data_IF_442582196656
#
_entry.id   IF_442582196656
#
_cell.length_a   1.000
_cell.length_b   1.000
_cell.length_c   1.000
_cell.angle_alpha   90.00
_cell.angle_beta   90.00
_cell.angle_gamma   90.00
#
_symmetry.space_group_name_H-M   'P 1'
#
loop_
_entity.id
_entity.type
_entity.pdbx_description
1 polymer ?
#
# COMPACT_ATOMS: atom_id res chain seq x y z
N UNK A 1 -3.57 19.75 -4.11
CA UNK A 1 -3.20 18.57 -2.77
C UNK A 1 -1.31 18.44 -3.37
N UNK A 2 -1.08 18.17 -2.26
CA UNK A 2 0.55 17.77 -2.77
C UNK A 2 0.53 16.15 -2.53
N UNK A 3 1.31 15.91 -3.71
CA UNK A 3 1.61 14.55 -4.38
C UNK A 3 3.26 14.33 -3.77
N UNK A 4 4.00 15.58 -3.77
CA UNK A 4 5.69 14.64 -2.58
C UNK A 4 5.91 16.07 -2.27
N UNK A 5 6.62 16.08 -1.59
CA UNK A 5 7.44 16.92 -0.77
C UNK A 5 9.25 16.62 -1.21
N UNK A 6 9.45 17.52 -1.73
CA UNK A 6 11.37 17.17 -1.85
C UNK A 6 12.37 18.85 -1.26
N UNK A 7 12.61 18.19 -0.86
CA UNK A 7 13.76 19.12 -0.20
C UNK A 7 14.86 18.52 0.80
N UNK A 8 15.43 19.34 2.04
CA UNK A 8 16.42 18.93 2.46
C UNK A 8 15.59 18.34 3.88
N UNK A 9 15.99 17.42 4.31
CA UNK A 9 15.74 16.89 5.76
C UNK A 9 16.13 17.42 6.96
N UNK A 10 15.71 18.45 7.67
CA UNK A 10 15.59 19.21 8.82
C UNK A 10 15.76 18.89 10.18
N UNK A 11 14.91 17.99 10.07
CA UNK A 11 14.57 17.07 11.57
C UNK A 11 13.99 15.75 11.36
N UNK A 12 14.12 14.81 11.97
CA UNK A 12 13.63 13.80 12.60
C UNK A 12 12.95 13.08 14.04
N UNK A 13 12.50 12.50 13.98
CA UNK A 13 12.19 11.77 15.58
C UNK A 13 11.26 10.54 15.07
N UNK A 14 10.32 9.78 16.02
CA UNK A 14 9.75 9.12 15.49
C UNK A 14 8.28 9.09 15.23
N UNK A 15 8.00 9.79 15.60
CA UNK A 15 6.68 10.40 14.77
C UNK A 15 6.30 11.37 13.30
N UNK A 16 7.29 11.82 13.46
CA UNK A 16 7.34 13.31 11.68
C UNK A 16 8.74 13.32 11.58
N UNK A 17 8.70 13.91 10.91
CA UNK A 17 10.03 14.52 9.68
C UNK A 17 9.74 16.18 9.30
N UNK A 18 10.81 16.65 9.45
CA UNK A 18 10.55 18.57 8.86
C UNK A 18 10.94 18.09 7.81
N UNK A 19 10.99 18.31 6.46
CA UNK A 19 11.70 19.00 5.25
C UNK A 19 11.34 20.24 4.79
N UNK A 20 12.60 21.08 4.96
CA UNK A 20 12.69 22.31 4.26
C UNK A 20 12.72 22.15 2.69
N UNK A 21 11.86 23.20 2.29
CA UNK A 21 11.88 23.13 0.49
C UNK A 21 11.67 24.72 0.50
N UNK A 22 12.57 24.87 -0.54
CA UNK A 22 12.37 27.06 -0.64
C UNK A 22 12.13 27.49 0.31
N UNK A 23 12.57 27.40 1.79
CA UNK A 23 11.92 28.59 2.81
C UNK A 23 11.10 27.93 3.65
N UNK A 24 10.49 26.88 2.90
CA UNK A 24 9.06 26.61 4.41
C UNK A 24 9.52 24.76 4.37
N UNK A 25 9.12 24.50 6.08
CA UNK A 25 9.70 23.68 6.82
C UNK A 25 7.95 22.69 6.61
N UNK A 26 8.14 21.93 6.24
CA UNK A 26 6.95 21.29 6.23
C UNK A 26 6.91 20.03 7.01
N UNK A 27 6.18 19.50 8.19
CA UNK A 27 5.92 18.62 9.22
C UNK A 27 5.00 17.52 8.34
N UNK A 28 5.56 16.57 8.19
CA UNK A 28 5.13 15.51 7.26
C UNK A 28 5.24 14.36 8.50
N UNK A 29 3.74 13.90 9.37
CA UNK A 29 4.24 12.62 10.13
C UNK A 29 4.30 11.04 9.42
N UNK A 30 4.37 10.16 9.90
CA UNK A 30 4.95 8.96 8.71
C UNK A 30 5.47 8.30 9.63
N UNK A 31 5.56 6.81 9.02
CA UNK A 31 5.78 5.47 10.04
C UNK A 31 7.30 4.64 10.30
N UNK A 32 7.78 4.37 11.42
CA UNK A 32 8.96 3.99 11.67
C UNK A 32 9.64 3.68 11.00
N UNK A 33 9.50 2.71 9.71
CA UNK A 33 9.84 2.30 8.77
C UNK A 33 10.48 3.20 7.56
N UNK A 34 9.33 4.25 7.29
CA UNK A 34 10.06 5.40 6.83
C UNK A 34 10.99 6.29 7.42
N UNK A 35 10.87 6.60 9.19
CA UNK A 35 11.75 7.34 9.40
C UNK A 35 13.26 6.48 9.38
N UNK A 36 12.99 5.08 9.31
CA UNK A 36 14.87 4.36 9.36
C UNK A 36 15.17 4.30 7.61
N UNK A 37 14.79 4.57 6.69
CA UNK A 37 14.77 4.54 5.43
C UNK A 37 14.76 5.93 4.26
N UNK A 38 14.42 6.32 5.52
CA UNK A 38 14.51 8.30 4.85
C UNK A 38 16.09 9.17 4.71
N UNK A 39 16.55 8.44 5.30
CA UNK A 39 18.59 8.79 5.42
C UNK A 39 18.39 10.15 6.54
N UNK A 40 19.82 10.75 6.50
CA UNK A 40 20.36 11.18 7.50
C UNK A 40 19.89 12.79 7.29
N UNK A 41 19.91 13.12 8.30
CA UNK A 41 19.49 15.02 8.55
C UNK A 41 20.24 15.82 7.85
N UNK A 42 19.92 16.60 6.97
CA UNK A 42 20.59 17.73 6.54
C UNK A 42 20.60 17.05 4.75
N UNK A 43 20.07 15.42 4.22
CA UNK A 43 20.42 15.47 3.44
C UNK A 43 19.36 15.74 2.47
N UNK A 44 19.34 15.39 1.31
CA UNK A 44 18.21 15.90 0.16
C UNK A 44 17.48 14.32 0.14
N UNK A 45 16.23 14.35 0.32
CA UNK A 45 15.10 13.75 0.50
C UNK A 45 13.94 13.90 -0.17
N UNK A 46 12.91 13.14 -0.61
CA UNK A 46 11.98 12.93 -1.44
C UNK A 46 10.64 12.72 -0.73
N UNK A 47 9.75 12.94 -0.29
CA UNK A 47 8.55 12.28 0.66
C UNK A 47 7.41 12.51 -0.30
N UNK A 48 6.73 11.29 -0.65
CA UNK A 48 5.38 11.12 -1.17
C UNK A 48 4.26 10.80 -0.13
N UNK A 49 3.36 11.99 -0.45
CA UNK A 49 2.57 12.86 0.93
C UNK A 49 1.04 12.61 1.05
N UNK A 50 0.30 12.62 1.49
CA UNK A 50 -1.03 12.70 1.57
C UNK A 50 -1.28 13.47 2.82
N UNK A 51 -2.37 14.95 2.66
CA UNK A 51 -2.95 16.00 2.82
C UNK A 51 -4.19 15.46 3.00
N UNK A 52 -4.20 15.21 4.62
CA UNK A 52 -5.25 15.09 5.71
C UNK A 52 -6.10 16.27 6.25
N UNK A 53 -7.29 16.36 5.57
CA UNK A 53 -8.04 17.55 6.19
C UNK A 53 -9.33 17.25 6.87
N UNK A 54 -9.52 17.62 7.72
CA UNK A 54 -10.62 18.02 8.73
C UNK A 54 -11.43 18.95 9.11
N UNK A 55 -12.50 19.46 9.76
CA UNK A 55 -12.82 20.60 10.27
C UNK A 55 -12.07 21.04 11.27
N UNK A 56 -11.57 20.75 12.15
CA UNK A 56 -10.72 21.32 12.89
C UNK A 56 -9.04 20.70 12.86
N UNK A 57 -8.70 20.04 11.82
CA UNK A 57 -7.24 19.80 11.88
C UNK A 57 -6.98 19.85 10.07
N UNK A 58 -5.80 20.38 9.90
CA UNK A 58 -4.91 19.40 8.83
C UNK A 58 -3.60 19.11 8.99
N UNK A 59 -3.23 18.11 8.25
CA UNK A 59 -1.73 17.13 8.45
C UNK A 59 -1.85 16.34 7.52
N UNK A 60 0.07 16.71 7.20
CA UNK A 60 0.34 15.91 6.34
C UNK A 60 1.17 14.82 6.27
N UNK A 61 0.91 13.64 5.81
CA UNK A 61 1.41 12.08 5.97
C UNK A 61 2.17 12.20 4.75
N UNK A 62 3.14 11.25 5.10
CA UNK A 62 4.41 11.13 3.97
C UNK A 62 5.34 9.76 4.18
N UNK A 63 5.34 9.63 3.28
CA UNK A 63 6.39 8.15 3.18
C UNK A 63 7.93 8.05 2.35
N UNK A 64 8.61 7.39 2.04
CA UNK A 64 9.72 7.12 1.44
C UNK A 64 9.12 6.49 -0.23
N UNK A 65 8.51 5.70 -0.15
CA UNK A 65 7.53 4.55 -1.43
C UNK A 65 6.39 5.01 -1.32
N UNK A 66 6.41 4.98 -2.78
CA UNK A 66 4.62 4.78 -3.45
C UNK A 66 3.90 3.78 -2.61
N UNK A 67 4.56 2.85 -2.59
CA UNK A 67 3.97 1.34 -1.93
C UNK A 67 3.07 1.56 -0.65
N UNK A 68 4.40 2.15 0.28
CA UNK A 68 3.84 2.55 1.84
C UNK A 68 2.49 3.39 1.76
N UNK A 69 2.75 4.84 1.01
CA UNK A 69 1.67 5.63 0.70
C UNK A 69 0.24 5.03 0.27
N UNK A 70 0.14 4.25 -0.82
CA UNK A 70 -1.10 3.47 -1.66
C UNK A 70 -1.53 2.44 -0.32
N UNK A 71 -0.81 1.88 0.93
CA UNK A 71 -1.69 1.27 1.91
C UNK A 71 -1.68 1.86 3.15
N UNK A 72 -1.19 2.97 3.05
CA UNK A 72 -1.93 4.18 3.70
C UNK A 72 -2.89 4.59 3.42
N UNK A 73 -3.48 4.81 2.12
CA UNK A 73 -4.27 5.31 1.19
C UNK A 73 -5.56 4.21 1.28
N UNK A 74 -5.17 3.16 1.39
CA UNK A 74 -6.14 1.57 1.54
C UNK A 74 -6.90 2.04 3.11
N UNK A 75 -6.13 2.10 4.29
CA UNK A 75 -6.08 2.00 5.43
C UNK A 75 -6.46 2.26 5.81
N UNK A 76 -7.06 3.92 5.43
CA UNK A 76 -7.54 5.30 6.08
C UNK A 76 -9.17 4.88 5.21
N UNK A 77 -9.52 4.27 4.11
CA UNK A 77 -10.37 3.99 3.39
C UNK A 77 -11.53 3.30 4.12
N UNK A 78 -11.16 2.32 5.39
CA UNK A 78 -11.39 1.48 6.17
C UNK A 78 -12.43 2.21 6.91
N UNK A 79 -13.12 1.67 7.62
CA UNK A 79 -14.43 2.43 8.66
C UNK A 79 -13.85 2.18 9.78
N UNK A 80 -13.66 2.98 10.67
CA UNK A 80 -12.65 2.97 11.73
C UNK A 80 -11.46 2.53 11.89
N UNK A 81 -10.83 3.16 10.65
CA UNK A 81 -9.05 2.94 10.92
C UNK A 81 -8.74 4.68 10.46
N UNK A 82 -8.45 4.97 11.48
CA UNK A 82 -7.91 6.50 11.00
C UNK A 82 -5.99 6.47 10.87
N UNK A 83 -5.93 7.57 10.53
CA UNK A 83 -4.40 7.60 10.22
C UNK A 83 -2.90 7.36 11.02
N UNK A 84 -3.68 7.62 12.27
CA UNK A 84 -2.40 6.81 13.69
C UNK A 84 -2.62 5.79 13.64
N UNK A 85 -3.73 4.71 12.95
CA UNK A 85 -3.81 3.22 13.18
C UNK A 85 -2.99 2.83 12.00
N UNK A 86 -2.94 3.78 10.80
CA UNK A 86 -2.44 3.55 9.56
C UNK A 86 -0.68 3.63 9.64
N UNK A 87 -0.37 4.31 10.21
CA UNK A 87 0.97 4.50 10.63
C UNK A 87 1.35 3.43 11.69
N UNK A 88 0.46 3.43 12.56
CA UNK A 88 0.95 2.03 13.67
C UNK A 88 1.62 0.88 12.42
N UNK A 89 0.17 0.31 11.93
CA UNK A 89 0.10 -0.66 10.90
C UNK A 89 1.62 -0.68 9.52
N UNK A 90 1.92 0.55 9.22
CA UNK A 90 2.94 1.00 8.12
C UNK A 90 4.25 0.62 9.01
N UNK A 91 4.47 0.94 10.07
CA UNK A 91 5.48 0.86 11.10
C UNK A 91 5.92 -0.55 11.96
N UNK A 92 4.63 -1.54 12.12
CA UNK A 92 4.91 -2.88 12.34
C UNK A 92 5.01 -3.89 11.19
N UNK A 93 4.62 -3.91 10.14
CA UNK A 93 4.35 -4.90 9.23
C UNK A 93 4.90 -3.93 7.87
N UNK A 94 5.33 -4.34 7.08
CA UNK A 94 6.06 -4.30 5.10
C UNK A 94 4.55 -4.04 4.53
N UNK A 95 4.24 -2.90 3.48
CA UNK A 95 3.59 -2.99 2.44
C UNK A 95 2.92 -4.76 1.91
N UNK A 96 4.11 -5.12 1.35
CA UNK A 96 3.75 -6.80 1.08
C UNK A 96 3.67 -7.60 2.38
N UNK A 97 3.96 -7.54 3.28
CA UNK A 97 3.61 -8.37 4.15
C UNK A 97 1.97 -7.99 4.82
N UNK A 98 1.60 -6.83 4.54
CA UNK A 98 0.05 -6.29 4.73
C UNK A 98 -0.67 -7.25 3.52
N UNK A 99 -0.32 -6.95 2.65
CA UNK A 99 -1.07 -7.12 1.29
C UNK A 99 -1.31 -8.71 1.66
N UNK A 100 -0.43 -9.02 1.45
CA UNK A 100 -0.16 -10.66 2.35
C UNK A 100 -1.26 -11.34 3.26
N UNK A 101 -1.33 -10.63 4.27
CA UNK A 101 -2.39 -11.04 5.74
C UNK A 101 -3.40 -10.31 4.98
N UNK A 102 -3.89 -9.69 4.23
CA UNK A 102 -4.96 -9.31 3.44
C UNK A 102 -5.97 -10.93 2.96
N UNK A 103 -5.02 -11.10 2.34
CA UNK A 103 -5.53 -12.55 1.03
C UNK A 103 -5.08 -13.24 1.52
N UNK A 104 -4.71 -13.49 2.77
CA UNK A 104 -4.65 -14.94 3.71
C UNK A 104 -5.58 -15.25 5.01
N UNK A 105 -6.26 -13.72 5.32
CA UNK A 105 -6.93 -13.43 6.23
C UNK A 105 -6.02 -13.45 7.89
N UNK A 106 -4.74 -13.39 7.77
CA UNK A 106 -3.48 -13.57 9.02
C UNK A 106 -3.62 -11.89 9.84
N UNK A 107 -4.96 -12.18 10.59
CA UNK A 107 -5.74 -11.27 11.76
C UNK A 107 -4.04 -10.88 12.55
N UNK A 108 -3.34 -12.27 12.50
CA UNK A 108 -2.68 -12.23 14.19
C UNK A 108 -1.25 -11.48 13.07
N UNK A 109 -1.02 -11.11 12.07
CA UNK A 109 -0.08 -10.66 11.51
C UNK A 109 -0.21 -8.85 11.79
N UNK A 110 -2.00 -8.65 11.45
CA UNK A 110 -2.54 -7.31 11.24
C UNK A 110 -2.47 -6.81 13.27
N UNK A 111 -2.99 -7.53 13.80
CA UNK A 111 -2.69 -7.26 15.35
C UNK A 111 -1.90 -7.14 16.00
N UNK A 112 -0.20 -6.84 15.44
CA UNK A 112 0.73 -6.85 16.15
C UNK A 112 1.09 -5.17 15.88
N UNK A 113 0.21 -4.92 15.05
CA UNK A 113 0.33 -3.17 15.05
C UNK A 113 -0.70 -2.56 16.33
N UNK A 114 -0.21 -1.53 16.98
CA UNK A 114 -0.48 -0.54 18.31
C UNK A 114 -1.77 -0.04 18.03
N UNK A 115 -2.55 -0.61 18.78
CA UNK A 115 -3.94 -0.06 18.50
C UNK A 115 -4.59 -0.74 17.45
N UNK A 116 -4.65 -1.98 16.50
CA UNK A 116 -5.32 -2.80 15.99
C UNK A 116 -6.00 -3.93 16.41
N UNK A 117 -6.83 -3.56 17.12
CA UNK A 117 -7.98 -5.12 17.62
C UNK A 117 -8.05 -5.98 17.01
N UNK A 118 -8.66 -7.51 17.44
CA UNK A 118 -9.29 -8.20 16.42
C UNK A 118 -10.16 -7.72 15.44
N UNK A 119 -10.83 -7.13 16.12
CA UNK A 119 -12.28 -6.47 15.77
C UNK A 119 -12.08 -5.57 14.13
N UNK A 120 -10.96 -4.83 14.47
CA UNK A 120 -10.24 -3.61 13.56
C UNK A 120 -9.85 -4.52 12.06
N UNK A 121 -8.48 -5.64 12.33
CA UNK A 121 -8.36 -6.47 11.78
C UNK A 121 -9.24 -6.75 10.99
N UNK A 122 -10.27 -7.85 11.44
CA UNK A 122 -11.04 -8.47 10.61
C UNK A 122 -11.86 -7.69 9.16
N UNK A 123 -12.20 -6.00 10.26
CA UNK A 123 -13.05 -5.39 9.02
C UNK A 123 -11.55 -4.80 8.35
N UNK A 124 -11.25 -4.78 8.30
CA UNK A 124 -9.54 -4.26 7.31
C UNK A 124 -9.45 -5.05 6.61
N UNK A 125 -9.48 -6.97 6.65
CA UNK A 125 -9.52 -7.68 5.33
C UNK A 125 -10.94 -7.88 5.36
N UNK A 126 -12.15 -7.45 5.35
CA UNK A 126 -13.06 -7.97 4.62
C UNK A 126 -13.48 -6.73 3.64
N UNK A 127 -13.16 -5.74 4.31
CA UNK A 127 -13.36 -4.50 3.44
C UNK A 127 -12.68 -4.48 2.11
N UNK A 128 -11.23 -4.63 2.77
CA UNK A 128 -10.12 -4.72 1.33
C UNK A 128 -10.56 -6.00 0.09
N UNK A 129 -11.15 -7.05 0.84
CA UNK A 129 -11.29 -8.03 0.06
C UNK A 129 -12.53 -8.31 -0.95
N UNK A 130 -13.45 -6.64 -0.41
CA UNK A 130 -14.34 -6.43 -1.00
C UNK A 130 -13.86 -5.82 -1.90
N UNK A 131 -13.58 -4.52 -1.86
CA UNK A 131 -13.24 -3.67 -2.72
C UNK A 131 -11.89 -4.70 -4.17
N UNK A 132 -10.91 -5.52 -3.72
CA UNK A 132 -10.24 -6.20 -4.95
C UNK A 132 -11.12 -6.95 -5.89
N UNK A 133 -12.18 -7.76 -4.83
CA UNK A 133 -13.57 -8.40 -5.21
C UNK A 133 -14.23 -7.76 -6.53
N UNK A 134 -14.34 -5.88 -5.81
CA UNK A 134 -15.38 -5.21 -6.95
C UNK A 134 -14.37 -4.71 -8.11
N UNK A 135 -13.38 -4.54 -7.75
CA UNK A 135 -12.72 -4.30 -9.43
C UNK A 135 -11.84 -5.62 -10.53
N UNK A 136 -12.17 -6.35 -9.85
CA UNK A 136 -12.12 -7.55 -10.78
C UNK A 136 -13.14 -7.51 -11.75
N UNK A 137 -14.67 -7.26 -10.68
CA UNK A 137 -16.14 -7.19 -11.21
C UNK A 137 -16.10 -6.34 -12.73
N UNK A 138 -15.51 -5.06 -12.16
CA UNK A 138 -15.56 -3.61 -13.09
C UNK A 138 -14.49 -4.07 -14.36
N UNK A 139 -13.68 -4.84 -14.15
CA UNK A 139 -12.42 -4.60 -15.05
C UNK A 139 -12.84 -6.03 -16.26
N UNK A 140 -13.67 -6.56 -15.76
CA UNK A 140 -14.14 -7.87 -16.44
C UNK A 140 -15.41 -6.98 -17.21
N UNK A 141 -16.01 -6.23 -17.05
CA UNK A 141 -17.19 -5.06 -17.75
C UNK A 141 -16.59 -4.24 -18.76
N UNK A 142 -14.92 -3.49 -18.62
CA UNK A 142 -14.81 -2.78 -19.29
C UNK A 142 -13.86 -3.02 -20.55
N UNK A 143 -13.33 -4.55 -20.74
CA UNK A 143 -12.38 -4.58 -21.57
C UNK A 143 -13.17 -4.92 -22.92
N UNK A 144 -13.61 -4.37 -23.23
CA UNK A 144 -14.22 -4.52 -24.83
C UNK A 144 -13.74 -3.18 -25.65
N UNK A 145 -12.36 -3.56 -25.57
CA UNK A 145 -11.32 -2.56 -26.73
C UNK A 145 -10.38 -3.75 -26.78
N UNK A 146 -10.56 -4.96 -28.00
CA UNK A 146 -9.16 -4.74 -28.64
C UNK A 146 -7.97 -5.69 -28.11
N UNK A 147 -8.40 -6.30 -27.66
CA UNK A 147 -7.13 -7.66 -27.56
C UNK A 147 -8.01 -9.47 -28.08
N UNK A 148 -7.31 -9.92 -29.55
CA UNK A 148 -8.37 -11.06 -30.17
C UNK A 148 -8.38 -12.19 -28.93
N UNK A 149 -9.11 -13.53 -29.08
CA UNK A 149 -9.94 -14.29 -27.98
C UNK A 149 -8.28 -15.04 -28.33
N UNK A 150 -7.71 -15.47 -26.94
CA UNK A 150 -7.25 -16.42 -26.61
C UNK A 150 -7.53 -16.95 -25.12
N UNK A 151 -7.72 -18.62 -24.78
CA UNK A 151 -8.36 -18.73 -24.17
C UNK A 151 -8.20 -18.82 -22.47
N UNK A 152 -9.03 -19.01 -21.61
CA UNK A 152 -8.55 -19.51 -20.00
C UNK A 152 -7.77 -18.79 -19.37
N UNK A 153 -6.47 -18.95 -19.78
CA UNK A 153 -4.97 -18.87 -19.08
C UNK A 153 -4.87 -17.51 -18.88
N UNK A 154 -5.02 -16.19 -19.90
CA UNK A 154 -4.75 -14.49 -20.05
C UNK A 154 -5.44 -14.34 -19.08
N UNK A 155 -6.74 -14.47 -18.77
CA UNK A 155 -7.76 -14.22 -17.34
C UNK A 155 -7.28 -14.88 -16.25
N UNK A 156 -6.91 -15.58 -15.91
CA UNK A 156 -5.91 -15.36 -14.50
C UNK A 156 -5.02 -14.66 -14.45
N UNK A 157 -4.52 -14.00 -15.59
CA UNK A 157 -2.89 -13.48 -15.14
C UNK A 157 -3.46 -12.49 -14.97
N UNK A 158 -4.15 -11.84 -16.03
CA UNK A 158 -4.96 -10.73 -15.81
C UNK A 158 -5.39 -10.25 -14.61
N UNK A 159 -6.09 -11.45 -13.84
CA UNK A 159 -7.28 -11.13 -12.44
C UNK A 159 -5.97 -10.88 -11.11
N UNK A 160 -4.73 -12.04 -11.60
CA UNK A 160 -3.63 -11.45 -10.45
C UNK A 160 -3.14 -10.39 -10.48
N UNK A 161 -2.92 -9.32 -11.82
CA UNK A 161 -2.46 -8.51 -12.22
C UNK A 161 -2.83 -7.33 -11.50
N UNK A 162 -4.45 -7.22 -11.98
CA UNK A 162 -5.71 -6.59 -11.21
C UNK A 162 -5.23 -6.26 -9.73
N UNK A 163 -5.39 -7.84 -9.24
CA UNK A 163 -5.31 -7.92 -7.52
C UNK A 163 -4.23 -7.08 -7.04
N UNK A 164 -3.23 -7.54 -7.28
CA UNK A 164 -1.62 -6.34 -7.36
C UNK A 164 -2.11 -4.59 -7.49
N UNK A 165 -2.41 -4.61 -8.29
CA UNK A 165 -2.58 -3.19 -8.67
C UNK A 165 -3.94 -2.67 -7.55
N UNK A 166 -4.84 -3.35 -6.83
CA UNK A 166 -5.27 -3.06 -5.92
C UNK A 166 -4.83 -2.62 -4.86
N UNK A 167 -4.13 -3.75 -4.01
CA UNK A 167 -3.25 -4.27 -3.51
C UNK A 167 -1.78 -2.80 -3.07
N UNK A 168 -1.83 -1.86 -4.50
CA UNK A 168 -0.62 -0.89 -4.33
C UNK A 168 -0.28 -0.80 -5.19
N UNK A 169 0.17 -1.92 -5.91
CA UNK A 169 1.51 -2.05 -6.60
C UNK A 169 1.15 -1.64 -7.87
N UNK A 170 2.60 -0.70 -8.43
CA UNK A 170 2.42 -0.51 -9.52
C UNK A 170 2.14 -1.56 -11.15
N UNK A 171 1.75 -1.14 -12.29
CA UNK A 171 1.77 -2.22 -13.58
C UNK A 171 2.65 -3.37 -13.52
N UNK A 172 3.47 -2.08 -14.00
CA UNK A 172 4.77 -3.20 -13.90
C UNK A 172 4.95 -3.88 -13.03
N UNK A 173 4.99 -3.74 -11.50
CA UNK A 173 5.89 -4.56 -10.07
C UNK A 173 4.77 -5.78 -10.58
N UNK A 174 3.50 -5.82 -10.36
CA UNK A 174 2.14 -6.70 -10.32
C UNK A 174 2.20 -7.62 -11.94
N UNK A 175 3.19 -7.05 -13.11
CA UNK A 175 3.26 -7.85 -14.41
C UNK A 175 4.77 -9.03 -13.78
N UNK A 176 5.65 -8.15 -13.60
CA UNK A 176 6.65 -8.53 -12.99
C UNK A 176 6.92 -9.73 -12.32
N UNK A 177 6.22 -9.28 -10.67
CA UNK A 177 5.85 -10.69 -9.81
C UNK A 177 5.00 -11.63 -10.27
N UNK A 178 4.56 -11.41 -11.46
CA UNK A 178 2.74 -12.29 -11.56
C UNK A 178 3.72 -13.67 -12.59
N UNK A 179 4.42 -12.38 -13.82
CA UNK A 179 4.89 -13.79 -14.72
C UNK A 179 6.19 -14.22 -13.89
N UNK A 180 7.11 -14.11 -12.81
CA UNK A 180 7.65 -14.87 -12.19
C UNK A 180 7.34 -16.10 -11.49
N UNK A 181 6.08 -16.28 -11.26
CA UNK A 181 5.56 -17.46 -10.38
C UNK A 181 4.38 -17.89 -10.95
N UNK A 182 3.90 -17.44 -12.31
CA UNK A 182 2.82 -17.96 -13.14
C UNK A 182 3.52 -19.75 -13.75
N UNK A 183 2.43 -20.65 -13.19
CA UNK A 183 2.23 -21.65 -13.80
C UNK A 183 0.74 -22.17 -14.27
N UNK A 184 0.36 -22.82 -15.76
CA UNK A 184 -0.60 -23.12 -15.77
C UNK A 184 -1.59 -23.40 -15.13
N UNK A 185 -1.32 -24.63 -14.17
CA UNK A 185 -2.23 -25.39 -13.13
C UNK A 185 -2.47 -24.76 -11.86
N UNK A 186 -1.98 -23.20 -11.32
CA UNK A 186 -1.82 -22.68 -10.38
C UNK A 186 -3.50 -21.83 -10.52
N UNK A 187 -3.96 -21.78 -9.38
CA UNK A 187 -5.32 -21.04 -9.05
C UNK A 187 -4.67 -19.32 -8.81
N UNK A 188 -5.27 -18.84 -9.07
CA UNK A 188 -5.54 -17.41 -9.00
C UNK A 188 -4.79 -16.95 -7.33
N UNK A 189 -5.23 -17.42 -6.43
CA UNK A 189 -5.27 -17.24 -4.88
C UNK A 189 -3.89 -18.11 -4.67
N UNK A 190 -3.22 -18.67 -5.48
CA UNK A 190 -1.83 -19.39 -5.44
C UNK A 190 -0.97 -18.04 -6.09
N UNK A 191 -1.16 -17.41 -7.44
CA UNK A 191 -0.33 -17.08 -8.07
C UNK A 191 -0.35 -15.99 -7.29
N UNK A 192 -1.25 -14.73 -6.74
CA UNK A 192 -1.01 -13.75 -5.74
C UNK A 192 -0.56 -14.31 -4.72
N UNK A 193 -0.62 -15.37 -3.66
CA UNK A 193 -0.14 -15.25 -2.68
C UNK A 193 1.74 -15.82 -3.06
N UNK A 194 1.79 -16.11 -4.25
CA UNK A 194 3.14 -16.71 -4.33
C UNK A 194 3.78 -15.29 -4.92
N UNK A 195 3.25 -14.65 -5.83
CA UNK A 195 3.67 -12.84 -6.20
C UNK A 195 4.01 -12.15 -5.07
N UNK A 196 3.06 -11.54 -3.71
CA UNK A 196 3.40 -10.93 -2.77
C UNK A 196 4.67 -11.89 -2.14
N UNK A 197 4.66 -12.70 -2.13
CA UNK A 197 6.38 -13.72 -1.44
C UNK A 197 7.48 -13.22 -2.13
N UNK A 198 7.19 -13.44 -3.21
CA UNK A 198 8.21 -12.57 -4.19
C UNK A 198 8.67 -11.03 -3.84
N UNK A 199 7.47 -10.09 -3.89
CA UNK A 199 7.89 -8.82 -3.85
C UNK A 199 8.18 -8.70 -1.97
N UNK A 200 8.29 -9.61 -1.63
CA UNK A 200 8.18 -9.64 0.31
C UNK A 200 9.77 -9.77 0.54
N UNK A 201 10.48 -10.46 -0.07
CA UNK A 201 12.27 -10.59 -0.26
C UNK A 201 13.20 -9.60 -0.47
N UNK A 202 13.48 -8.63 0.69
CA UNK A 202 14.56 -7.53 -0.02
C UNK A 202 15.02 -8.16 -0.57
#
# INVERSE_FOLDING_TARGET
MFAYIRGRLDYKNNDFLIVESNGVGYRIFTSLSTIADIGEVGGEVKVYTYLYVREDNISLYGFVNQEELNVFELLISVSGVGPKAAISVLSAISPSRFSLAVITDDIKTLTKAQGIGKKIAQRIILELKDKINKEQLTSNIGIEADIGTSGGDDSKVSEAISALMVLGYTPAEANKAVSAVYTEDMDIETIIKNALKGLARP
#
